data_IF_867922218509
#
_entry.id   IF_867922218509
#
_cell.length_a   1.000
_cell.length_b   1.000
_cell.length_c   1.000
_cell.angle_alpha   90.00
_cell.angle_beta   90.00
_cell.angle_gamma   90.00
#
_symmetry.space_group_name_H-M   'P 1'
#
loop_
_entity.id
_entity.type
_entity.pdbx_description
1 polymer ?
#
# COMPACT_ATOMS: atom_id res chain seq x y z
N UNK A 1 -33.23 -32.54 68.49
CA UNK A 1 -32.69 -31.64 67.88
C UNK A 1 -32.85 -31.42 66.24
N UNK A 2 -33.68 -30.04 66.18
CA UNK A 2 -34.05 -30.32 64.73
C UNK A 2 -33.14 -29.14 63.71
N UNK A 3 -32.81 -29.41 62.95
CA UNK A 3 -31.69 -28.65 62.51
C UNK A 3 -33.00 -28.17 61.33
N UNK A 4 -33.42 -26.85 61.46
CA UNK A 4 -34.26 -26.34 60.49
C UNK A 4 -33.16 -26.10 59.10
N UNK A 5 -33.09 -27.11 58.17
CA UNK A 5 -32.81 -26.52 56.85
C UNK A 5 -33.34 -25.03 56.62
N UNK A 6 -33.12 -23.98 56.43
CA UNK A 6 -34.15 -23.11 55.65
C UNK A 6 -33.30 -23.34 54.08
N UNK A 7 -34.73 -23.73 53.37
CA UNK A 7 -35.09 -23.05 51.80
C UNK A 7 -35.54 -22.20 51.53
N UNK A 8 -35.07 -21.12 51.31
CA UNK A 8 -35.55 -19.54 51.20
C UNK A 8 -34.82 -18.55 50.77
N UNK A 9 -35.01 -17.58 50.18
CA UNK A 9 -34.19 -16.23 50.52
C UNK A 9 -33.96 -15.74 51.88
N UNK A 10 -33.30 -15.62 52.30
CA UNK A 10 -32.76 -14.95 53.75
C UNK A 10 -32.52 -13.35 53.38
N UNK A 11 -33.04 -12.68 53.92
CA UNK A 11 -33.03 -11.36 53.91
C UNK A 11 -32.77 -10.97 55.53
N UNK A 12 -31.71 -10.49 55.63
CA UNK A 12 -30.84 -9.78 56.85
C UNK A 12 -30.97 -8.33 56.63
N UNK A 13 -31.43 -7.74 57.77
CA UNK A 13 -31.01 -6.65 57.99
C UNK A 13 -29.99 -6.02 58.36
N UNK A 14 -29.49 -4.74 57.98
CA UNK A 14 -28.24 -4.53 57.92
C UNK A 14 -27.89 -4.07 59.50
N UNK A 15 -28.75 -3.78 60.52
CA UNK A 15 -28.51 -3.90 61.72
C UNK A 15 -29.87 -3.73 62.44
N UNK A 16 -30.03 -4.94 63.37
CA UNK A 16 -30.90 -5.30 64.52
C UNK A 16 -30.82 -4.15 65.82
N UNK A 17 -31.86 -3.07 65.52
CA UNK A 17 -32.42 -2.30 66.30
C UNK A 17 -33.54 -2.83 66.88
N UNK A 18 -34.32 -3.14 68.24
CA UNK A 18 -35.17 -3.07 69.02
C UNK A 18 -36.60 -2.17 68.63
N UNK A 19 -37.55 -2.87 67.43
CA UNK A 19 -38.57 -1.73 67.16
C UNK A 19 -39.08 -1.42 65.94
N UNK A 20 -37.92 -0.83 64.96
CA UNK A 20 -38.17 -0.15 63.86
C UNK A 20 -38.47 -1.45 62.45
N UNK A 21 -39.03 -0.92 61.34
CA UNK A 21 -39.27 -1.81 60.36
C UNK A 21 -37.98 -1.56 59.65
N UNK A 22 -37.28 -3.22 59.06
CA UNK A 22 -36.21 -3.00 58.28
C UNK A 22 -35.55 -1.72 57.48
N UNK A 23 -35.09 -1.36 58.02
CA UNK A 23 -34.35 -0.05 56.81
C UNK A 23 -33.18 -0.65 55.84
N UNK A 24 -33.31 -1.18 54.93
CA UNK A 24 -32.69 -1.88 53.84
C UNK A 24 -32.25 -3.35 53.99
N UNK A 25 -33.47 -3.68 52.80
CA UNK A 25 -33.18 -5.27 52.72
C UNK A 25 -31.93 -5.20 51.78
N UNK A 26 -30.24 -6.59 52.77
CA UNK A 26 -29.46 -7.18 51.50
C UNK A 26 -29.74 -8.25 51.66
N UNK A 27 -30.08 -8.74 50.84
CA UNK A 27 -29.46 -9.75 50.01
C UNK A 27 -28.21 -10.64 50.02
N UNK A 28 -27.42 -10.87 51.32
CA UNK A 28 -26.22 -11.38 50.99
C UNK A 28 -25.65 -12.44 50.80
N UNK A 29 -26.18 -13.21 50.05
CA UNK A 29 -25.92 -15.08 49.28
C UNK A 29 -25.55 -14.81 48.24
N UNK A 30 -24.66 -16.48 47.96
CA UNK A 30 -24.46 -16.65 46.27
C UNK A 30 -25.56 -16.32 45.55
N UNK A 31 -25.90 -15.59 44.86
CA UNK A 31 -27.17 -15.55 43.52
C UNK A 31 -27.29 -16.87 42.96
N UNK A 32 -25.80 -17.16 42.76
CA UNK A 32 -25.72 -18.68 41.56
C UNK A 32 -26.77 -19.20 41.36
N UNK A 33 -27.86 -19.70 42.28
CA UNK A 33 -29.15 -20.66 42.36
C UNK A 33 -30.43 -19.60 41.61
N UNK A 34 -30.22 -18.87 41.71
CA UNK A 34 -31.25 -17.75 41.51
C UNK A 34 -31.10 -17.24 39.68
N UNK A 35 -32.26 -17.71 39.10
CA UNK A 35 -32.42 -17.27 37.58
C UNK A 35 -31.90 -15.39 37.46
N UNK A 36 -31.53 -14.44 38.03
CA UNK A 36 -31.28 -13.46 38.60
C UNK A 36 -32.82 -12.46 37.96
N UNK A 37 -33.67 -13.06 37.36
CA UNK A 37 -34.46 -12.27 36.38
C UNK A 37 -35.23 -11.33 36.83
N UNK A 38 -35.51 -11.34 38.28
CA UNK A 38 -35.92 -9.62 38.96
C UNK A 38 -34.91 -9.12 39.63
N UNK A 39 -33.77 -9.07 39.87
CA UNK A 39 -32.99 -8.50 40.11
C UNK A 39 -32.70 -7.02 40.00
N UNK A 40 -33.53 -6.05 40.40
CA UNK A 40 -33.18 -4.70 40.23
C UNK A 40 -32.56 -4.45 41.17
N UNK A 41 -32.15 -2.93 40.69
CA UNK A 41 -30.85 -1.78 41.04
C UNK A 41 -29.28 -2.79 41.13
N UNK A 42 -29.21 -3.76 40.07
CA UNK A 42 -27.37 -4.57 40.00
C UNK A 42 -27.17 -2.65 39.55
N UNK A 43 -25.78 -2.15 40.27
CA UNK A 43 -25.20 -0.93 39.94
C UNK A 43 -25.39 -0.95 38.25
N UNK A 44 -26.04 0.15 37.80
CA UNK A 44 -26.10 0.40 36.09
C UNK A 44 -24.92 -0.09 35.83
N UNK A 45 -24.65 -0.82 35.08
CA UNK A 45 -23.78 -1.12 33.65
C UNK A 45 -24.06 -0.05 32.90
N UNK A 46 -23.37 1.02 32.87
CA UNK A 46 -24.49 2.31 32.69
C UNK A 46 -24.30 2.61 31.13
N UNK A 47 -24.64 1.99 30.51
CA UNK A 47 -24.68 1.77 29.11
C UNK A 47 -26.08 3.43 28.27
N UNK A 48 -24.76 4.08 28.69
CA UNK A 48 -25.48 5.48 28.37
C UNK A 48 -25.30 5.21 26.89
N UNK A 49 -24.24 4.56 26.02
CA UNK A 49 -24.27 4.61 24.37
C UNK A 49 -24.86 3.24 23.65
N UNK A 50 -25.93 3.59 23.13
CA UNK A 50 -26.70 2.64 22.17
C UNK A 50 -26.19 1.30 21.65
N UNK A 51 -26.27 0.45 22.07
CA UNK A 51 -25.71 -0.75 21.16
C UNK A 51 -24.08 -1.20 21.86
N UNK A 52 -23.91 -0.26 23.11
CA UNK A 52 -22.49 -0.73 23.58
C UNK A 52 -22.23 -2.09 24.16
N UNK A 53 -21.35 -2.71 23.85
CA UNK A 53 -20.98 -3.50 24.39
C UNK A 53 -20.55 -3.70 25.76
N UNK A 54 -20.14 -4.77 27.06
CA UNK A 54 -19.98 -4.91 28.20
C UNK A 54 -18.87 -5.66 28.41
N UNK A 55 -17.32 -5.00 28.77
CA UNK A 55 -16.22 -5.26 29.04
C UNK A 55 -16.02 -5.42 30.30
N UNK A 56 -14.53 -6.28 30.59
CA UNK A 56 -14.27 -6.09 31.58
C UNK A 56 -12.73 -5.69 31.29
N UNK A 57 -12.42 -4.26 32.10
CA UNK A 57 -11.23 -3.62 31.65
C UNK A 57 -10.26 -4.15 32.58
N UNK A 58 -9.10 -3.78 32.19
CA UNK A 58 -7.77 -3.96 33.87
C UNK A 58 -7.97 -5.60 34.46
N UNK A 59 -8.65 -6.43 34.15
CA UNK A 59 -9.03 -7.76 34.68
C UNK A 59 -9.33 -7.78 35.83
N UNK A 60 -10.20 -6.78 36.44
CA UNK A 60 -10.78 -6.77 37.84
C UNK A 60 -11.76 -7.42 37.62
N UNK A 61 -12.47 -9.01 38.19
CA UNK A 61 -13.74 -9.11 37.92
C UNK A 61 -14.65 -8.18 38.28
N UNK A 62 -15.10 -7.20 39.00
CA UNK A 62 -15.72 -6.56 39.86
C UNK A 62 -15.80 -5.39 38.98
N UNK A 63 -15.34 -4.67 37.74
CA UNK A 63 -15.30 -3.61 37.10
C UNK A 63 -15.71 -4.04 35.76
N UNK A 64 -17.32 -3.77 35.57
CA UNK A 64 -17.79 -4.17 34.06
C UNK A 64 -18.09 -2.63 33.58
N UNK A 65 -17.80 -2.29 32.16
CA UNK A 65 -17.77 -1.29 31.35
C UNK A 65 -18.56 -1.39 30.01
N UNK A 66 -19.22 0.11 30.34
CA UNK A 66 -19.76 0.00 28.48
C UNK A 66 -18.75 0.71 27.51
N UNK A 67 -18.41 0.02 27.00
CA UNK A 67 -17.42 0.69 25.51
C UNK A 67 -18.29 1.35 24.64
N UNK A 68 -18.14 2.61 24.55
CA UNK A 68 -18.47 3.41 23.61
C UNK A 68 -18.06 3.48 22.75
N UNK A 69 -17.00 3.09 22.20
CA UNK A 69 -16.23 2.74 21.15
C UNK A 69 -16.48 1.66 20.74
N UNK A 70 -17.21 0.33 21.06
CA UNK A 70 -17.47 -1.02 20.58
C UNK A 70 -18.73 -1.31 20.79
N UNK A 71 -19.87 -0.89 19.39
CA UNK A 71 -20.88 -1.72 19.70
C UNK A 71 -21.55 -2.13 18.56
N UNK A 72 -22.35 -3.01 19.06
CA UNK A 72 -23.09 -4.01 18.09
C UNK A 72 -24.80 -4.07 17.96
N UNK A 73 -25.37 -4.31 16.89
CA UNK A 73 -26.76 -3.53 16.59
C UNK A 73 -27.41 -4.65 15.62
N UNK A 74 -26.59 -5.73 16.27
CA UNK A 74 -27.40 -7.20 16.02
C UNK A 74 -26.49 -7.40 14.28
N UNK A 75 -26.49 -6.18 13.49
CA UNK A 75 -26.09 -6.80 12.16
C UNK A 75 -24.58 -6.53 11.57
N UNK A 76 -24.26 -4.97 12.60
CA UNK A 76 -22.56 -4.71 12.32
C UNK A 76 -21.56 -4.48 14.22
N UNK A 77 -20.59 -4.84 13.96
CA UNK A 77 -19.64 -4.58 15.01
C UNK A 77 -18.91 -3.64 14.55
N UNK A 78 -19.04 -2.50 15.44
CA UNK A 78 -18.56 -1.30 15.21
C UNK A 78 -17.05 -0.72 16.37
N UNK A 79 -16.00 -1.02 15.92
CA UNK A 79 -15.11 -0.04 16.69
C UNK A 79 -14.20 1.05 16.32
N UNK A 80 -14.51 1.79 17.29
CA UNK A 80 -14.43 3.31 16.97
C UNK A 80 -12.50 3.21 17.44
N UNK A 81 -11.68 3.16 16.89
CA UNK A 81 -10.04 2.84 17.33
C UNK A 81 -9.36 1.55 16.53
N UNK A 82 -8.16 0.87 16.92
CA UNK A 82 -7.72 0.73 16.23
C UNK A 82 -8.08 -0.63 16.69
N UNK A 83 -8.29 -2.12 15.43
CA UNK A 83 -8.52 -3.57 16.05
C UNK A 83 -6.86 -4.07 15.64
N UNK A 84 -6.98 -4.93 16.65
CA UNK A 84 -5.22 -5.79 16.96
C UNK A 84 -5.77 -6.78 16.88
N UNK A 85 -5.29 -7.88 15.81
CA UNK A 85 -5.33 -9.08 15.87
C UNK A 85 -3.60 -10.19 15.99
N UNK A 86 -3.61 -10.89 16.55
CA UNK A 86 -2.57 -11.38 16.52
C UNK A 86 -2.34 -12.46 15.89
N UNK A 87 -3.36 -13.36 14.99
CA UNK A 87 -3.11 -14.25 14.47
C UNK A 87 -3.94 -13.83 12.34
N UNK A 88 -4.48 -13.49 12.38
CA UNK A 88 -5.25 -13.18 11.22
C UNK A 88 -6.97 -12.07 11.19
N UNK A 89 -6.93 -11.77 9.98
CA UNK A 89 -8.15 -11.27 9.97
C UNK A 89 -8.76 -11.75 8.75
N UNK A 90 -9.86 -12.72 8.31
CA UNK A 90 -10.69 -13.11 7.21
C UNK A 90 -11.69 -12.45 7.54
N UNK A 91 -11.51 -11.25 6.11
CA UNK A 91 -12.66 -10.65 5.73
C UNK A 91 -12.61 -11.09 4.04
N UNK A 92 -14.22 -10.45 3.63
CA UNK A 92 -14.45 -10.83 1.87
C UNK A 92 -13.71 -9.60 1.55
N UNK A 93 -13.35 -8.43 2.16
CA UNK A 93 -13.01 -7.22 2.02
C UNK A 93 -12.78 -6.07 2.72
N UNK A 94 -11.57 -5.40 2.57
CA UNK A 94 -11.17 -3.98 3.16
C UNK A 94 -11.80 -2.92 2.75
N UNK A 95 -12.11 -2.04 3.29
CA UNK A 95 -12.95 -1.01 2.92
C UNK A 95 -11.81 0.01 3.36
N UNK A 96 -11.45 1.45 2.67
CA UNK A 96 -10.22 2.28 3.08
C UNK A 96 -9.78 2.47 1.70
N UNK A 97 -8.37 3.41 2.58
CA UNK A 97 -7.45 3.58 1.14
C UNK A 97 -6.30 2.92 0.99
N UNK A 98 -6.29 1.81 1.91
CA UNK A 98 -5.01 0.87 2.28
C UNK A 98 -3.76 1.07 2.28
N UNK A 99 -3.68 2.26 2.73
CA UNK A 99 -1.97 2.71 2.81
C UNK A 99 -1.58 2.22 4.27
N UNK A 100 -2.29 1.45 4.99
CA UNK A 100 -2.00 0.87 6.10
C UNK A 100 -1.79 -0.94 6.13
N UNK A 101 -2.60 -0.89 5.04
CA UNK A 101 -2.07 -2.49 4.16
C UNK A 101 -0.88 -3.07 3.71
N UNK A 102 0.19 -3.24 4.67
CA UNK A 102 1.95 -2.97 4.17
C UNK A 102 2.08 -4.30 5.19
N UNK A 103 3.48 -4.77 4.71
CA UNK A 103 3.80 -6.08 5.62
C UNK A 103 3.46 -6.89 5.12
N UNK A 104 1.96 -7.27 4.59
CA UNK A 104 1.50 -8.36 3.65
C UNK A 104 2.65 -9.63 2.90
N UNK A 105 3.10 -10.18 3.84
CA UNK A 105 4.50 -10.88 3.90
C UNK A 105 3.66 -11.98 2.74
N UNK A 106 4.82 -11.88 1.42
CA UNK A 106 4.37 -13.14 0.54
C UNK A 106 4.33 -14.76 0.68
N UNK A 107 3.10 -14.72 1.30
CA UNK A 107 2.63 -16.57 2.32
C UNK A 107 2.63 -17.41 0.64
N UNK A 108 3.73 -17.93 0.16
CA UNK A 108 4.02 -18.69 -1.29
C UNK A 108 3.70 -17.76 -2.26
N UNK A 109 4.38 -18.22 -3.00
CA UNK A 109 4.20 -17.60 -4.95
C UNK A 109 3.18 -16.75 -4.62
N UNK A 110 3.20 -15.55 -4.91
CA UNK A 110 2.26 -14.45 -5.46
C UNK A 110 1.88 -13.60 -4.33
N UNK A 111 2.00 -13.85 -3.22
CA UNK A 111 1.52 -12.54 -1.97
C UNK A 111 2.11 -11.56 -2.11
N UNK A 112 1.29 -10.42 -2.30
CA UNK A 112 1.57 -9.06 -2.58
C UNK A 112 -0.07 -8.10 -2.81
N UNK A 113 -0.31 -6.89 -2.79
CA UNK A 113 -0.92 -6.22 -2.45
C UNK A 113 -2.31 -6.73 -3.61
N UNK A 114 -2.00 -6.72 -4.45
CA UNK A 114 -3.19 -7.53 -5.99
C UNK A 114 -3.09 -9.08 -5.64
N UNK A 115 -4.52 -9.33 -5.38
CA UNK A 115 -5.31 -10.75 -4.63
C UNK A 115 -5.17 -11.79 -5.99
N UNK A 116 -3.94 -12.57 -5.98
CA UNK A 116 -3.81 -13.36 -6.72
C UNK A 116 -5.73 -14.20 -6.85
N UNK A 117 -5.58 -14.53 -8.24
CA UNK A 117 -7.19 -14.92 -8.50
C UNK A 117 -6.60 -16.35 -9.05
N UNK A 118 -5.49 -16.75 -9.30
CA UNK A 118 -5.02 -18.51 -9.39
C UNK A 118 -3.25 -17.97 -8.66
N UNK A 119 -2.57 -19.27 -8.80
CA UNK A 119 -1.34 -19.53 -8.16
C UNK A 119 -0.06 -18.88 -9.12
N UNK A 120 -0.96 -18.18 -10.27
CA UNK A 120 0.00 -17.82 -11.55
C UNK A 120 -0.24 -16.65 -12.13
N UNK A 121 -1.17 -16.15 -11.38
CA UNK A 121 -1.90 -14.46 -12.15
C UNK A 121 -2.76 -14.16 -11.02
N UNK A 122 -2.55 -12.29 -11.01
CA UNK A 122 -2.96 -11.64 -10.23
C UNK A 122 -3.52 -10.51 -11.33
N UNK A 123 -5.56 -10.42 -11.08
CA UNK A 123 -5.23 -9.55 -11.85
C UNK A 123 -6.56 -8.17 -11.30
N UNK A 124 -6.39 -6.98 -11.82
CA UNK A 124 -6.53 -5.75 -11.64
C UNK A 124 -7.48 -5.50 -13.03
N UNK A 125 -9.13 -4.81 -12.33
CA UNK A 125 -9.83 -4.51 -13.25
C UNK A 125 -10.06 -3.59 -13.89
N UNK A 126 -9.32 -2.44 -12.93
CA UNK A 126 -9.23 -0.84 -12.98
C UNK A 126 -7.45 -0.81 -13.09
N UNK A 127 -7.14 0.66 -14.04
CA UNK A 127 -5.47 1.34 -13.79
C UNK A 127 -5.54 0.82 -12.44
N UNK A 128 -3.90 0.07 -13.31
CA UNK A 128 -2.83 0.44 -12.13
C UNK A 128 -1.61 2.00 -12.28
N UNK A 129 -1.48 2.60 -10.41
CA UNK A 129 -0.25 3.46 -10.82
C UNK A 129 0.66 2.66 -9.35
N UNK A 130 1.88 2.59 -10.53
CA UNK A 130 2.88 2.54 -9.65
C UNK A 130 4.04 3.08 -9.57
N UNK A 131 4.03 3.49 -8.50
CA UNK A 131 5.11 4.83 -7.83
C UNK A 131 4.97 6.04 -7.23
N UNK A 132 5.61 6.38 -7.06
CA UNK A 132 5.02 7.89 -6.09
C UNK A 132 4.67 8.80 -6.83
N UNK A 133 4.37 10.30 -6.55
CA UNK A 133 4.00 11.53 -7.29
C UNK A 133 5.03 12.28 -7.69
N UNK A 134 6.70 11.97 -7.24
CA UNK A 134 7.69 12.38 -7.39
C UNK A 134 9.07 11.33 -7.67
N UNK A 135 10.04 11.83 -7.73
CA UNK A 135 11.15 10.60 -7.69
C UNK A 135 11.31 9.55 -7.50
N UNK A 136 10.77 8.55 -8.15
CA UNK A 136 10.58 6.96 -7.68
C UNK A 136 11.72 6.62 -6.64
N UNK A 137 11.47 5.95 -5.34
CA UNK A 137 12.42 5.46 -5.00
C UNK A 137 12.88 4.05 -5.49
N UNK A 138 12.03 3.64 -6.18
CA UNK A 138 12.34 2.06 -7.07
C UNK A 138 11.88 2.24 -8.47
N UNK A 139 12.16 1.43 -9.61
CA UNK A 139 12.07 1.05 -10.67
C UNK A 139 11.15 0.19 -10.95
N UNK A 140 10.27 0.10 -11.74
CA UNK A 140 9.61 -0.99 -11.93
C UNK A 140 10.18 -2.24 -12.90
N UNK A 141 10.31 -3.29 -12.14
CA UNK A 141 11.16 -4.36 -12.79
C UNK A 141 10.55 -5.43 -13.00
N UNK A 142 10.09 -6.13 -14.35
CA UNK A 142 9.59 -7.25 -14.72
C UNK A 142 10.47 -8.18 -15.27
N UNK A 143 10.32 -9.31 -13.89
CA UNK A 143 11.62 -10.05 -14.12
C UNK A 143 10.96 -11.36 -15.23
N UNK A 144 11.30 -11.40 -16.29
CA UNK A 144 9.98 -11.68 -17.51
C UNK A 144 9.64 -10.80 -19.23
N UNK A 145 8.34 -11.37 -19.59
CA UNK A 145 7.85 -10.64 -20.86
C UNK A 145 6.94 -9.85 -20.23
N UNK A 146 7.21 -8.63 -21.11
CA UNK A 146 5.57 -7.84 -21.03
C UNK A 146 4.92 -7.89 -21.97
N UNK A 147 3.75 -8.27 -21.57
CA UNK A 147 2.37 -8.13 -22.81
C UNK A 147 1.85 -6.81 -22.88
N UNK A 148 1.87 -5.97 -23.97
CA UNK A 148 1.56 -4.92 -24.15
C UNK A 148 0.52 -4.36 -25.29
N UNK A 149 -1.06 -4.69 -25.21
CA UNK A 149 -1.19 -4.55 -26.17
C UNK A 149 -1.82 -3.06 -26.74
N UNK A 150 -1.95 -2.10 -26.09
CA UNK A 150 -2.21 -0.72 -26.33
C UNK A 150 -1.08 0.49 -26.47
N UNK A 151 -1.05 1.80 -26.72
CA UNK A 151 0.05 2.35 -27.28
C UNK A 151 0.81 2.37 -25.54
N UNK A 152 2.21 3.03 -26.06
CA UNK A 152 3.28 2.75 -25.06
C UNK A 152 3.73 4.74 -25.28
N UNK A 153 3.68 5.41 -23.88
CA UNK A 153 4.42 6.68 -23.61
C UNK A 153 5.41 6.41 -23.08
N UNK A 154 7.17 7.06 -24.22
CA UNK A 154 8.26 6.73 -23.48
C UNK A 154 8.16 8.07 -23.14
N UNK A 155 9.19 8.57 -21.99
CA UNK A 155 10.24 10.22 -22.03
C UNK A 155 10.61 10.68 -23.14
N UNK A 156 10.02 11.96 -23.85
CA UNK A 156 10.67 12.50 -24.54
C UNK A 156 11.48 13.99 -24.27
N UNK A 157 12.47 13.94 -24.63
CA UNK A 157 13.48 15.21 -24.37
C UNK A 157 13.45 15.71 -25.38
N UNK A 158 13.61 17.00 -26.15
CA UNK A 158 13.82 18.00 -26.90
C UNK A 158 14.50 18.71 -26.63
N UNK A 159 15.85 19.02 -27.63
CA UNK A 159 17.05 19.66 -27.60
C UNK A 159 17.43 20.67 -28.87
N UNK A 160 17.69 21.74 -28.84
CA UNK A 160 18.27 23.07 -29.57
C UNK A 160 19.41 22.83 -30.15
N UNK A 161 20.76 22.31 -29.30
CA UNK A 161 22.10 22.40 -29.02
C UNK A 161 22.38 21.22 -28.17
N UNK A 162 23.76 21.24 -28.29
CA UNK A 162 24.62 20.35 -27.94
C UNK A 162 24.53 19.78 -26.25
N UNK A 163 23.93 18.52 -26.05
CA UNK A 163 23.17 17.82 -24.93
C UNK A 163 23.91 16.05 -24.54
N UNK A 164 24.24 16.21 -23.56
CA UNK A 164 24.78 14.78 -22.82
C UNK A 164 23.46 13.85 -22.28
N UNK A 165 23.23 12.70 -22.82
CA UNK A 165 21.94 11.77 -23.06
C UNK A 165 21.73 11.64 -21.13
N UNK A 166 20.17 11.90 -20.76
CA UNK A 166 20.28 11.22 -18.87
C UNK A 166 20.43 10.04 -19.10
N UNK A 167 20.77 9.05 -18.22
CA UNK A 167 20.09 7.75 -17.92
C UNK A 167 18.81 7.50 -17.59
N UNK A 168 17.86 8.47 -18.02
CA UNK A 168 16.38 8.51 -18.11
C UNK A 168 15.44 8.60 -19.05
N UNK A 169 16.45 9.23 -20.07
CA UNK A 169 15.82 9.36 -21.54
C UNK A 169 15.70 8.49 -22.29
N UNK A 170 14.68 8.48 -23.24
CA UNK A 170 14.25 7.39 -24.37
C UNK A 170 14.51 8.40 -25.21
N UNK A 171 13.41 9.22 -26.16
CA UNK A 171 13.12 9.60 -27.12
C UNK A 171 14.39 10.91 -26.97
N UNK A 172 15.17 11.39 -27.90
CA UNK A 172 15.89 12.55 -27.88
C UNK A 172 15.44 12.90 -29.18
N UNK A 173 14.41 14.13 -29.53
CA UNK A 173 14.08 15.12 -30.23
C UNK A 173 15.20 16.18 -30.60
N UNK A 174 16.04 16.22 -31.80
CA UNK A 174 17.21 17.08 -31.97
C UNK A 174 16.34 18.31 -32.92
N UNK A 175 16.50 19.44 -32.83
CA UNK A 175 16.08 20.45 -33.31
C UNK A 175 17.62 20.99 -34.03
N UNK A 176 17.45 21.02 -35.57
CA UNK A 176 18.56 21.15 -36.38
C UNK A 176 18.46 22.17 -36.94
N UNK A 177 17.27 23.72 -36.81
CA UNK A 177 17.59 24.59 -36.90
C UNK A 177 18.17 25.74 -36.80
N UNK A 178 18.66 25.51 -35.12
CA UNK A 178 19.52 26.68 -34.54
C UNK A 178 21.27 26.62 -35.25
N UNK A 179 21.65 24.94 -35.69
CA UNK A 179 22.69 25.02 -36.44
C UNK A 179 23.13 23.53 -36.11
N UNK A 180 24.45 23.11 -35.99
CA UNK A 180 25.08 21.56 -35.71
C UNK A 180 24.54 21.51 -34.49
N UNK A 181 24.48 20.22 -33.93
CA UNK A 181 24.48 19.79 -32.68
C UNK A 181 25.16 18.43 -32.57
N UNK A 182 25.91 18.19 -31.51
CA UNK A 182 26.50 17.52 -30.75
C UNK A 182 25.46 16.64 -29.46
N UNK A 183 25.37 15.05 -29.95
CA UNK A 183 24.29 14.61 -29.23
C UNK A 183 25.68 13.54 -28.39
N UNK A 184 26.03 13.33 -27.25
CA UNK A 184 26.89 12.77 -26.23
C UNK A 184 25.87 11.81 -25.66
N UNK A 185 25.75 10.38 -25.79
CA UNK A 185 25.33 9.13 -25.35
C UNK A 185 26.11 9.39 -23.57
N UNK A 186 25.14 8.80 -23.04
CA UNK A 186 26.01 8.43 -21.34
C UNK A 186 26.91 7.56 -21.62
N UNK A 187 27.80 7.27 -20.04
CA UNK A 187 28.67 6.29 -20.33
C UNK A 187 27.66 5.03 -19.88
N UNK A 188 28.41 3.89 -20.82
CA UNK A 188 27.82 2.54 -21.17
C UNK A 188 27.55 2.05 -19.70
N UNK A 189 28.67 2.31 -18.85
CA UNK A 189 28.88 1.41 -17.45
C UNK A 189 27.46 1.94 -16.46
N UNK A 190 27.41 2.88 -17.02
CA UNK A 190 25.84 3.70 -16.26
C UNK A 190 24.50 2.98 -16.44
N UNK A 191 24.49 2.72 -17.90
CA UNK A 191 23.38 2.06 -18.26
C UNK A 191 22.81 0.66 -18.01
N UNK A 192 21.52 0.43 -18.19
CA UNK A 192 21.40 -1.21 -17.81
C UNK A 192 21.74 -1.85 -18.88
N UNK A 193 22.01 -3.35 -18.89
CA UNK A 193 22.40 -3.85 -20.88
C UNK A 193 21.01 -3.87 -21.07
N UNK A 194 20.77 -3.85 -22.47
CA UNK A 194 19.71 -3.82 -23.25
C UNK A 194 19.19 -2.51 -23.31
N UNK A 195 19.17 -1.22 -22.24
CA UNK A 195 18.77 0.15 -22.13
C UNK A 195 18.52 0.65 -23.67
N UNK A 196 17.52 0.91 -24.34
CA UNK A 196 17.64 1.35 -25.66
C UNK A 196 17.45 2.81 -25.57
N UNK A 197 17.98 3.81 -26.63
CA UNK A 197 17.82 4.82 -27.10
C UNK A 197 17.24 5.57 -28.44
N UNK A 198 16.19 6.04 -28.44
CA UNK A 198 15.67 6.44 -29.90
C UNK A 198 16.27 8.15 -30.39
N UNK A 199 16.83 8.51 -30.92
CA UNK A 199 17.40 10.04 -31.64
C UNK A 199 16.43 10.55 -32.85
N UNK A 200 16.20 11.35 -33.11
CA UNK A 200 15.49 11.85 -34.07
C UNK A 200 15.59 13.13 -34.28
N UNK A 201 16.16 13.22 -35.96
CA UNK A 201 16.29 14.88 -36.46
C UNK A 201 14.73 15.13 -36.56
N UNK A 202 14.30 16.44 -35.14
CA UNK A 202 12.69 16.82 -35.82
C UNK A 202 12.72 18.37 -36.16
N UNK A 203 13.95 18.87 -36.41
CA UNK A 203 14.34 20.53 -36.69
C UNK A 203 14.12 20.06 -38.65
N UNK A 204 14.72 18.58 -39.07
CA UNK A 204 14.71 18.40 -40.41
C UNK A 204 16.07 19.13 -41.32
N UNK A 205 16.95 19.68 -40.85
CA UNK A 205 17.69 20.73 -41.18
C UNK A 205 19.18 19.73 -41.43
N UNK A 206 19.04 18.64 -40.66
CA UNK A 206 20.95 17.46 -40.76
C UNK A 206 21.37 17.56 -41.57
N UNK A 207 20.95 17.72 -42.94
CA UNK A 207 21.54 17.84 -44.13
C UNK A 207 22.71 19.02 -44.38
N UNK A 208 22.40 19.86 -43.27
CA UNK A 208 23.25 21.39 -43.72
C UNK A 208 24.06 21.35 -41.91
N UNK A 209 22.97 21.11 -40.75
CA UNK A 209 23.18 21.32 -39.40
C UNK A 209 23.54 19.93 -39.27
N UNK A 210 23.84 18.84 -39.19
CA UNK A 210 24.27 17.30 -39.07
C UNK A 210 24.50 17.48 -37.76
N UNK A 211 23.70 16.07 -37.30
CA UNK A 211 23.62 15.65 -35.71
C UNK A 211 24.98 14.62 -35.83
N UNK A 212 26.06 15.01 -34.81
CA UNK A 212 26.89 14.37 -34.69
C UNK A 212 26.48 13.45 -32.84
N UNK A 213 26.41 12.50 -33.48
CA UNK A 213 26.30 11.26 -32.02
C UNK A 213 27.51 10.88 -31.80
N UNK A 214 28.04 10.38 -29.94
CA UNK A 214 29.32 10.66 -29.71
C UNK A 214 29.09 9.40 -28.71
N UNK A 215 30.14 8.58 -28.34
CA UNK A 215 29.74 7.54 -26.90
C UNK A 215 30.95 8.66 -26.29
N UNK A 216 30.62 8.19 -25.01
CA UNK A 216 31.44 9.42 -23.67
C UNK A 216 32.71 8.38 -23.44
N UNK A 217 33.69 9.14 -23.50
CA UNK A 217 35.08 8.72 -23.42
C UNK A 217 35.60 7.78 -24.38
N UNK A 218 35.52 6.38 -23.94
CA UNK A 218 36.14 5.54 -24.51
C UNK A 218 35.17 4.53 -25.27
N UNK A 219 33.84 4.94 -24.72
CA UNK A 219 32.75 4.30 -25.11
C UNK A 219 32.73 3.99 -26.89
N UNK A 220 32.18 3.02 -27.41
CA UNK A 220 32.47 3.30 -28.60
C UNK A 220 30.97 2.61 -29.03
N UNK A 221 30.47 3.30 -30.72
CA UNK A 221 29.17 2.52 -31.36
C UNK A 221 29.43 1.94 -32.48
N UNK A 222 29.27 0.75 -32.51
CA UNK A 222 29.77 -0.04 -33.67
C UNK A 222 31.07 0.19 -33.68
N UNK A 223 31.59 0.18 -33.20
CA UNK A 223 33.55 0.08 -33.48
C UNK A 223 33.81 1.69 -33.28
N UNK A 224 32.99 2.45 -33.52
CA UNK A 224 33.21 3.83 -34.09
C UNK A 224 33.36 4.61 -33.07
N UNK A 225 33.72 5.58 -32.93
CA UNK A 225 33.99 7.23 -31.60
C UNK A 225 32.35 7.92 -31.55
N UNK A 226 32.06 8.04 -32.98
CA UNK A 226 30.59 8.67 -33.67
C UNK A 226 30.22 8.14 -35.08
N UNK A 227 28.98 8.32 -34.77
CA UNK A 227 27.80 8.49 -35.74
C UNK A 227 27.41 9.57 -36.40
N UNK A 228 27.08 10.08 -37.33
CA UNK A 228 26.88 11.53 -37.96
C UNK A 228 25.09 10.99 -38.73
N UNK A 229 24.33 11.80 -38.34
CA UNK A 229 23.20 12.00 -39.09
C UNK A 229 23.16 13.30 -39.97
N UNK A 230 23.00 12.88 -41.23
CA UNK A 230 23.23 13.89 -41.80
C UNK A 230 21.90 13.95 -43.60
N UNK A 231 20.56 13.45 -43.14
CA UNK A 231 19.78 13.19 -43.99
C UNK A 231 18.94 13.97 -43.07
N UNK A 232 18.03 14.93 -43.59
CA UNK A 232 16.49 15.59 -43.04
C UNK A 232 15.90 14.62 -42.50
N UNK A 233 15.27 14.61 -41.27
CA UNK A 233 14.42 13.78 -40.69
C UNK A 233 15.33 12.49 -40.16
N UNK A 234 16.57 11.79 -40.20
CA UNK A 234 17.28 10.84 -39.93
C UNK A 234 16.65 10.30 -38.48
N UNK A 235 16.49 9.44 -37.84
CA UNK A 235 16.57 8.67 -37.15
C UNK A 235 17.60 7.64 -36.61
N UNK A 236 17.79 7.53 -35.75
CA UNK A 236 19.23 6.49 -35.26
C UNK A 236 18.47 6.04 -33.72
N UNK A 237 18.17 4.53 -33.91
CA UNK A 237 17.70 3.72 -32.69
C UNK A 237 19.32 2.57 -32.18
N UNK A 238 19.53 2.62 -31.30
CA UNK A 238 20.80 2.21 -30.22
C UNK A 238 20.67 1.60 -29.28
N UNK A 239 21.28 0.27 -28.63
CA UNK A 239 20.86 -0.25 -27.70
C UNK A 239 22.50 0.02 -26.77
N UNK A 240 22.32 -0.31 -25.38
CA UNK A 240 24.00 -0.23 -24.72
C UNK A 240 24.04 -2.47 -24.17
N UNK A 241 25.71 -2.09 -24.29
CA UNK A 241 25.73 -3.60 -23.55
C UNK A 241 25.90 -3.53 -21.78
N UNK A 242 25.62 -2.02 -21.60
CA UNK A 242 25.48 -1.67 -20.03
C UNK A 242 26.87 -1.92 -19.19
N UNK A 243 28.00 -1.91 -20.32
CA UNK A 243 29.82 -2.05 -19.73
C UNK A 243 30.60 -1.00 -20.57
N UNK A 244 30.69 -0.68 -22.17
CA UNK A 244 31.39 -0.08 -22.96
C UNK A 244 30.91 -0.23 -24.32
N UNK A 245 29.89 0.03 -24.87
CA UNK A 245 29.75 -0.83 -26.23
C UNK A 245 28.58 -0.23 -26.58
N UNK A 246 27.74 0.82 -27.48
CA UNK A 246 26.07 0.68 -28.10
C UNK A 246 26.38 -0.14 -29.27
N UNK A 247 25.58 -0.44 -29.43
CA UNK A 247 24.81 -1.02 -31.23
C UNK A 247 23.67 -0.51 -31.33
N UNK A 248 23.50 -0.26 -32.99
CA UNK A 248 22.97 0.11 -33.90
C UNK A 248 21.49 -0.79 -34.19
N UNK A 249 20.75 -0.74 -34.88
CA UNK A 249 19.45 -1.45 -34.58
C UNK A 249 18.77 -1.06 -36.14
#
# INVERSE_FOLDING_TARGET
>A
MAYNAVSGTLIAAQNYIPGDLVVGNIVSGNLSTSDGANLINIPRVSNATNNALITNVSGDANTLVCESNLTFDGGSLVVTGDLTASVSVSASYFEGDGSRLTNLPGGATGAGIFRETSPSNAYTTSSIKVGASGTAPATLSVVGGSFLSGALIHKRHTVTGDYTISITDYYIGVDTTGGTVKITLPNAAALTSGQTLVLKDEGGNSDTNAITISGSGADKIDGQNTVVLGSPYAALQLYCDGATKYFIY
#
